data_IF_456563193801
#
_entry.id   IF_456563193801
#
_cell.length_a   1.000
_cell.length_b   1.000
_cell.length_c   1.000
_cell.angle_alpha   90.00
_cell.angle_beta   90.00
_cell.angle_gamma   90.00
#
_symmetry.space_group_name_H-M   'P 1'
#
loop_
_entity.id
_entity.type
_entity.pdbx_description
1 polymer ?
#
# COMPACT_ATOMS: atom_id res chain seq x y z
N UNK A 1 5.69 -22.70 1.37
CA UNK A 1 5.61 -21.72 2.05
C UNK A 1 6.73 -20.78 2.39
N UNK A 2 6.89 -19.51 1.09
CA UNK A 2 8.38 -19.35 0.49
C UNK A 2 8.34 -18.41 1.73
N UNK A 3 7.93 -17.47 2.03
CA UNK A 3 8.42 -16.67 3.31
C UNK A 3 8.62 -17.25 4.88
N UNK A 4 8.33 -18.26 4.74
CA UNK A 4 8.39 -18.78 6.55
C UNK A 4 9.79 -19.75 6.08
N UNK A 5 9.95 -20.36 5.20
CA UNK A 5 11.08 -20.77 4.59
C UNK A 5 12.20 -20.00 4.49
N UNK A 6 12.28 -18.93 4.27
CA UNK A 6 13.16 -18.06 4.06
C UNK A 6 12.75 -16.36 4.92
N UNK A 7 13.66 -16.76 6.51
CA UNK A 7 13.25 -15.78 6.92
C UNK A 7 13.75 -14.63 6.56
N UNK A 8 13.60 -13.06 6.68
CA UNK A 8 14.18 -11.88 6.71
C UNK A 8 13.87 -11.40 5.28
N UNK A 9 13.19 -12.10 4.57
CA UNK A 9 13.90 -11.83 3.03
C UNK A 9 13.42 -10.71 2.84
N UNK A 10 12.07 -9.70 3.15
CA UNK A 10 11.49 -9.20 3.28
C UNK A 10 11.41 -7.99 4.10
N UNK A 11 12.83 -7.78 5.16
CA UNK A 11 12.71 -7.22 6.57
C UNK A 11 13.53 -6.11 5.58
N UNK A 12 13.09 -4.61 6.09
CA UNK A 12 13.43 -3.22 5.89
C UNK A 12 13.39 -3.12 4.69
N UNK A 13 12.45 -3.67 3.61
CA UNK A 13 11.82 -3.42 2.42
C UNK A 13 10.80 -2.79 2.94
N UNK A 14 10.67 -1.49 1.67
CA UNK A 14 9.52 -0.46 1.43
C UNK A 14 8.25 -1.18 0.95
N UNK A 15 6.95 -1.37 1.56
CA UNK A 15 5.82 -1.87 1.00
C UNK A 15 4.68 -0.84 1.44
N UNK A 16 3.31 -0.97 0.30
CA UNK A 16 2.16 -0.27 0.82
C UNK A 16 1.02 -1.37 0.46
N UNK A 17 0.45 -1.08 1.08
CA UNK A 17 -1.24 -2.00 0.49
C UNK A 17 -2.14 -1.24 -0.48
N UNK A 18 -2.91 -1.57 -0.73
CA UNK A 18 -3.46 -0.56 -2.01
C UNK A 18 -5.01 -1.67 -2.31
N UNK A 19 -6.05 -0.95 -2.24
CA UNK A 19 -7.10 -1.65 -2.40
C UNK A 19 -7.90 -1.32 -3.38
N UNK A 20 -8.94 -1.53 -4.08
CA UNK A 20 -10.00 -0.77 -4.90
C UNK A 20 -11.12 -1.30 -4.64
N UNK A 21 -11.71 -0.92 -4.36
CA UNK A 21 -13.21 -1.44 -3.56
C UNK A 21 -14.58 -0.57 -4.40
N UNK A 22 -15.58 -1.55 -4.37
CA UNK A 22 -16.96 -0.54 -4.92
C UNK A 22 -18.01 0.27 -3.34
N UNK A 23 -17.36 -0.95 -2.55
CA UNK A 23 -18.27 -0.41 -1.16
C UNK A 23 -17.86 -0.68 -0.22
N UNK A 24 -18.48 -1.56 1.09
CA UNK A 24 -17.58 -1.81 2.00
C UNK A 24 -17.01 -2.59 2.17
N UNK A 25 -16.00 -3.01 2.94
CA UNK A 25 -14.55 -3.95 2.93
C UNK A 25 -13.62 -3.47 2.79
N UNK A 26 -13.13 -2.20 2.58
CA UNK A 26 -12.09 -1.34 1.67
C UNK A 26 -11.02 -1.45 3.19
N UNK A 27 -11.32 -1.25 4.58
CA UNK A 27 -10.86 -0.87 5.50
C UNK A 27 -10.64 -2.73 5.91
N UNK A 28 -10.88 -3.74 5.83
CA UNK A 28 -10.88 -4.58 6.65
C UNK A 28 -9.96 -5.52 5.91
N UNK A 29 -10.14 -5.27 4.73
CA UNK A 29 -8.80 -5.45 3.52
C UNK A 29 -7.60 -4.91 3.66
N UNK A 30 -7.47 -3.56 4.35
CA UNK A 30 -6.25 -2.93 4.27
C UNK A 30 -5.53 -3.44 5.25
N UNK A 31 -6.68 -3.71 6.92
CA UNK A 31 -5.82 -3.76 7.84
C UNK A 31 -4.78 -5.51 7.95
N UNK A 32 -5.98 -6.27 7.44
CA UNK A 32 -5.40 -7.95 6.93
C UNK A 32 -3.98 -7.51 5.95
N UNK A 33 -3.89 -7.13 5.04
CA UNK A 33 -2.70 -6.65 4.11
C UNK A 33 -2.00 -6.21 4.98
N UNK A 34 -1.89 -5.03 5.72
CA UNK A 34 -1.16 -4.25 6.43
C UNK A 34 -0.23 -5.22 7.44
N UNK A 35 -1.55 -6.07 8.75
CA UNK A 35 -1.02 -7.12 9.30
C UNK A 35 0.21 -7.68 8.74
N UNK A 36 -0.37 -8.59 7.74
CA UNK A 36 0.98 -9.34 6.80
C UNK A 36 2.01 -8.25 6.91
N UNK A 37 1.78 -7.33 5.81
CA UNK A 37 3.44 -6.51 6.07
C UNK A 37 3.85 -5.99 7.47
N UNK A 38 3.58 -5.57 7.91
CA UNK A 38 3.79 -5.67 9.75
C UNK A 38 4.38 -7.42 9.94
N UNK A 39 4.23 -7.89 10.00
CA UNK A 39 4.44 -9.65 10.33
C UNK A 39 5.99 -9.73 9.88
N UNK A 40 6.25 -8.86 8.68
CA UNK A 40 7.68 -8.79 8.38
C UNK A 40 8.66 -8.18 7.67
N UNK A 41 8.53 -7.14 9.30
CA UNK A 41 9.25 -6.11 9.50
C UNK A 41 9.71 -5.30 8.21
N UNK A 42 8.59 -5.13 7.21
CA UNK A 42 8.41 -4.07 6.26
C UNK A 42 8.18 -2.37 6.82
N UNK A 43 8.68 -1.65 5.93
CA UNK A 43 8.35 -0.25 6.09
C UNK A 43 7.14 -0.04 5.27
N UNK A 44 6.25 0.79 6.20
CA UNK A 44 4.82 0.91 5.22
C UNK A 44 4.51 2.17 4.62
N UNK A 45 4.61 2.41 3.78
CA UNK A 45 4.62 3.80 3.01
C UNK A 45 2.79 4.02 3.11
N UNK A 46 2.64 4.94 3.60
CA UNK A 46 1.17 5.72 4.12
C UNK A 46 1.01 6.97 2.93
N UNK A 47 -0.13 7.38 3.13
CA UNK A 47 -0.67 8.43 2.07
C UNK A 47 -1.17 9.53 2.87
N UNK A 48 -1.77 10.29 2.06
CA UNK A 48 -2.90 11.55 2.86
C UNK A 48 -4.37 10.87 3.77
N UNK A 49 -4.43 9.56 2.91
CA UNK A 49 -5.62 9.05 3.50
C UNK A 49 -5.27 7.41 2.97
N UNK A 50 -6.26 6.59 3.75
CA UNK A 50 -5.98 4.88 3.61
C UNK A 50 -5.72 4.99 1.99
N UNK A 51 -5.11 3.93 1.96
CA UNK A 51 -4.56 3.44 0.58
C UNK A 51 -5.53 2.81 -0.35
N UNK A 52 -6.52 3.86 -0.47
CA UNK A 52 -7.69 3.03 -1.31
C UNK A 52 -8.46 3.58 -2.71
N UNK A 53 -9.10 3.34 -3.23
CA UNK A 53 -9.71 4.00 -4.28
C UNK A 53 -10.84 3.06 -4.87
N UNK A 54 -11.95 3.88 -5.02
CA UNK A 54 -13.27 3.05 -5.30
C UNK A 54 -14.06 3.38 -6.96
N UNK A 55 -14.52 2.34 -7.56
CA UNK A 55 -15.05 2.20 -8.41
C UNK A 55 -16.20 0.99 -8.51
N UNK A 56 -17.18 0.83 -9.20
CA UNK A 56 -18.17 -0.14 -10.07
C UNK A 56 -17.77 -0.99 -10.68
N UNK A 57 -17.69 -0.23 -12.04
CA UNK A 57 -16.88 -0.58 -13.50
C UNK A 57 -15.70 -0.09 -13.62
N UNK A 58 -15.58 -1.31 -14.23
CA UNK A 58 -13.78 -1.23 -14.93
C UNK A 58 -13.36 0.20 -15.45
N UNK A 59 -12.36 1.01 -14.88
CA UNK A 59 -12.31 2.24 -15.27
C UNK A 59 -12.73 3.44 -14.50
N UNK A 60 -14.01 3.26 -13.78
CA UNK A 60 -14.27 4.00 -12.36
C UNK A 60 -13.37 4.31 -11.60
N UNK A 61 -12.37 3.62 -10.98
CA UNK A 61 -11.73 4.24 -10.06
C UNK A 61 -11.10 5.12 -10.65
N UNK A 62 -10.63 5.26 -12.16
CA UNK A 62 -9.74 6.80 -12.53
C UNK A 62 -10.23 7.71 -12.19
N UNK A 63 -12.05 7.61 -11.87
CA UNK A 63 -13.00 8.89 -12.04
C UNK A 63 -12.75 9.24 -10.62
N UNK A 64 -12.50 8.27 -9.34
CA UNK A 64 -12.36 8.49 -7.89
C UNK A 64 -11.36 9.45 -7.84
N UNK A 65 -11.16 11.33 -8.10
CA UNK A 65 -10.06 12.16 -7.71
C UNK A 65 -9.50 11.99 -6.91
N UNK A 66 -10.18 11.96 -5.57
CA UNK A 66 -9.55 11.70 -4.11
C UNK A 66 -8.74 10.70 -4.08
N UNK A 67 -9.12 9.29 -4.44
CA UNK A 67 -8.26 8.41 -4.45
C UNK A 67 -6.90 8.32 -5.47
N UNK A 68 -7.33 8.75 -6.85
CA UNK A 68 -5.80 9.02 -7.35
C UNK A 68 -5.31 9.50 -6.89
N UNK A 69 -5.25 11.27 -6.50
CA UNK A 69 -4.47 12.10 -5.56
C UNK A 69 -3.78 11.17 -4.44
N UNK A 70 -4.25 10.53 -3.95
CA UNK A 70 -4.25 9.88 -2.81
C UNK A 70 -3.04 8.96 -3.07
N UNK A 71 -3.56 8.03 -4.80
CA UNK A 71 -2.69 7.34 -4.83
C UNK A 71 -1.29 7.53 -5.56
N UNK A 72 -0.94 8.93 -5.83
CA UNK A 72 -0.08 9.78 -6.63
C UNK A 72 0.79 9.91 -5.32
N UNK A 73 -0.04 10.77 -3.99
CA UNK A 73 0.84 10.82 -2.54
C UNK A 73 1.17 10.01 -1.98
N UNK A 74 1.08 8.50 -2.15
CA UNK A 74 1.38 7.35 -1.76
C UNK A 74 2.70 6.97 -2.33
N UNK A 75 2.79 6.84 -4.52
CA UNK A 75 3.93 6.84 -4.71
C UNK A 75 5.15 8.11 -4.31
N UNK A 76 4.76 9.49 -4.18
CA UNK A 76 5.57 10.37 -3.80
C UNK A 76 6.16 10.00 -2.14
N UNK A 77 5.54 9.52 -1.23
CA UNK A 77 6.12 9.17 -0.13
C UNK A 77 6.95 7.77 0.07
N UNK A 78 6.54 6.91 -0.84
CA UNK A 78 7.37 5.52 -1.05
C UNK A 78 8.14 5.54 -2.06
N UNK A 79 8.22 6.91 -2.85
CA UNK A 79 9.71 7.11 -3.38
C UNK A 79 11.06 8.19 -2.48
N UNK A 80 10.34 8.67 -1.85
CA UNK A 80 10.53 9.68 -0.51
C UNK A 80 11.57 8.76 0.14
N UNK A 81 11.11 7.75 0.93
CA UNK A 81 11.56 6.47 1.68
C UNK A 81 12.82 5.70 1.13
N UNK A 82 11.78 5.41 -0.17
CA UNK A 82 13.21 4.31 -0.71
C UNK A 82 14.45 5.42 -1.03
N UNK A 83 14.65 6.96 -1.63
CA UNK A 83 15.44 7.90 -1.59
C UNK A 83 16.30 8.05 -0.28
N UNK A 84 15.51 7.86 0.90
CA UNK A 84 16.34 8.13 2.16
C UNK A 84 17.03 6.74 2.60
N UNK A 85 16.63 5.55 2.21
CA UNK A 85 16.88 4.61 2.89
C UNK A 85 18.28 4.20 1.98
N UNK A 86 18.39 4.10 0.44
CA UNK A 86 19.45 3.81 -0.50
C UNK A 86 20.36 4.85 -0.53
N UNK A 87 20.46 5.84 -0.45
CA UNK A 87 21.63 6.95 0.09
C UNK A 87 21.58 7.30 -1.59
N UNK A 88 20.47 7.45 -2.61
CA UNK A 88 20.49 7.66 -3.71
C UNK A 88 20.13 9.37 -3.70
#
# INVERSE_FOLDING_TARGET
MVLAGNKGLLKYKVGASVIAARRGGAISAFDTLNNFLYSKEMILAGSSYWNMVYGNAIGEVEQDREGIENMKNLGQNMAWILKKIHNI
#
